data_IF_505503314746
#
_entry.id   IF_505503314746
#
_cell.length_a   1.000
_cell.length_b   1.000
_cell.length_c   1.000
_cell.angle_alpha   90.00
_cell.angle_beta   90.00
_cell.angle_gamma   90.00
#
_symmetry.space_group_name_H-M   'P 1'
#
loop_
_entity.id
_entity.type
_entity.pdbx_description
1 polymer ?
#
# COMPACT_ATOMS: atom_id res chain seq x y z
N UNK A 1 -44.76 -26.68 14.56
CA UNK A 1 -44.01 -26.68 13.67
C UNK A 1 -44.33 -26.21 12.33
N UNK A 2 -43.56 -25.43 12.01
CA UNK A 2 -42.47 -24.99 11.67
C UNK A 2 -42.12 -25.08 10.16
N UNK A 3 -42.58 -24.91 9.36
CA UNK A 3 -42.00 -24.35 7.94
C UNK A 3 -40.21 -24.22 7.63
N UNK A 4 -40.35 -25.63 6.48
CA UNK A 4 -39.00 -25.56 5.75
C UNK A 4 -40.12 -25.76 4.37
N UNK A 5 -39.54 -24.57 3.57
CA UNK A 5 -39.75 -24.58 2.52
C UNK A 5 -39.67 -23.10 2.00
N UNK A 6 -38.39 -22.18 1.36
CA UNK A 6 -37.64 -22.25 0.77
C UNK A 6 -36.30 -21.64 0.54
N UNK A 7 -35.42 -23.12 0.88
CA UNK A 7 -34.09 -22.93 0.77
C UNK A 7 -33.15 -23.16 -0.59
N UNK A 8 -34.16 -24.44 -1.25
CA UNK A 8 -33.82 -25.18 -2.46
C UNK A 8 -34.05 -24.67 -3.57
N UNK A 9 -34.66 -23.41 -3.92
CA UNK A 9 -34.74 -23.02 -5.33
C UNK A 9 -33.41 -21.61 -5.58
N UNK A 10 -32.63 -21.43 -4.24
CA UNK A 10 -31.57 -20.26 -4.92
C UNK A 10 -30.28 -20.99 -4.75
N UNK A 11 -30.24 -22.20 -4.93
CA UNK A 11 -28.72 -23.16 -5.08
C UNK A 11 -28.32 -23.69 -6.17
N UNK A 12 -29.57 -23.54 -7.38
CA UNK A 12 -29.59 -24.28 -8.72
C UNK A 12 -29.12 -23.16 -9.70
N UNK A 13 -29.36 -22.04 -9.59
CA UNK A 13 -28.88 -20.52 -10.43
C UNK A 13 -27.43 -20.35 -10.29
N UNK A 14 -26.64 -20.74 -9.77
CA UNK A 14 -25.35 -20.62 -9.59
C UNK A 14 -24.55 -21.64 -10.08
N UNK A 15 -25.09 -22.92 -10.79
CA UNK A 15 -24.21 -23.69 -11.87
C UNK A 15 -24.21 -23.70 -13.12
N UNK A 16 -24.76 -22.95 -13.93
CA UNK A 16 -25.13 -22.24 -15.34
C UNK A 16 -24.66 -21.53 -16.15
N UNK A 17 -23.86 -20.15 -14.81
CA UNK A 17 -23.14 -19.58 -15.31
C UNK A 17 -21.89 -19.80 -15.61
N UNK A 18 -20.84 -20.99 -14.75
CA UNK A 18 -19.67 -21.16 -15.10
C UNK A 18 -18.86 -21.40 -16.52
N UNK A 19 -19.82 -22.54 -17.53
CA UNK A 19 -19.47 -22.85 -18.80
C UNK A 19 -19.19 -21.78 -19.81
N UNK A 20 -19.90 -20.83 -19.67
CA UNK A 20 -19.53 -19.51 -20.83
C UNK A 20 -18.51 -19.04 -21.11
N UNK A 21 -18.37 -18.19 -19.57
CA UNK A 21 -16.99 -17.49 -19.65
C UNK A 21 -15.79 -18.31 -19.55
N UNK A 22 -15.63 -19.34 -19.60
CA UNK A 22 -14.14 -20.05 -19.53
C UNK A 22 -13.58 -20.49 -21.11
N UNK A 23 -15.02 -20.69 -22.44
CA UNK A 23 -14.59 -20.76 -23.56
C UNK A 23 -13.93 -19.38 -24.05
N UNK A 24 -14.88 -18.12 -23.86
CA UNK A 24 -14.82 -17.02 -24.27
C UNK A 24 -12.86 -16.44 -23.66
N UNK A 25 -12.96 -16.77 -22.39
CA UNK A 25 -11.60 -16.21 -22.16
C UNK A 25 -10.61 -16.79 -22.39
N UNK A 26 -10.68 -18.53 -23.09
CA UNK A 26 -9.52 -19.10 -23.67
C UNK A 26 -9.49 -18.86 -25.40
N UNK A 27 -10.30 -18.30 -26.19
CA UNK A 27 -10.43 -17.27 -27.33
C UNK A 27 -9.24 -16.13 -27.01
N UNK A 28 -9.74 -15.04 -26.35
CA UNK A 28 -9.31 -13.73 -25.24
C UNK A 28 -7.84 -14.19 -25.34
N UNK A 29 -7.39 -15.33 -24.69
CA UNK A 29 -6.10 -15.60 -24.49
C UNK A 29 -5.34 -16.02 -26.25
N UNK A 30 -5.79 -16.76 -26.88
CA UNK A 30 -5.74 -17.67 -28.39
C UNK A 30 -4.71 -15.88 -29.11
N UNK A 31 -6.00 -14.76 -29.01
CA UNK A 31 -5.69 -13.26 -29.53
C UNK A 31 -4.88 -12.70 -29.12
N UNK A 32 -4.15 -12.76 -27.56
CA UNK A 32 -3.51 -12.00 -27.24
C UNK A 32 -2.11 -12.86 -27.41
N UNK A 33 -1.86 -13.81 -27.65
CA UNK A 33 -1.02 -14.37 -27.93
C UNK A 33 -0.56 -14.81 -29.72
N UNK A 34 -1.48 -14.75 -30.68
CA UNK A 34 -0.96 -13.91 -31.63
C UNK A 34 -0.92 -13.07 -31.80
N UNK A 35 -1.20 -11.50 -31.42
CA UNK A 35 -0.78 -10.58 -31.07
C UNK A 35 0.41 -10.21 -30.87
N UNK A 36 1.24 -11.07 -29.70
CA UNK A 36 2.41 -10.75 -29.00
C UNK A 36 3.64 -11.18 -30.17
N UNK A 37 2.96 -12.78 -30.76
CA UNK A 37 4.06 -13.41 -31.80
C UNK A 37 4.06 -12.53 -32.89
N UNK A 38 2.56 -11.73 -32.98
CA UNK A 38 2.49 -10.67 -34.65
C UNK A 38 3.72 -9.25 -34.65
N UNK A 39 3.81 -9.17 -33.19
CA UNK A 39 5.05 -8.20 -32.89
C UNK A 39 6.00 -8.05 -33.06
N UNK A 40 6.54 -9.30 -32.27
CA UNK A 40 7.85 -9.72 -32.29
C UNK A 40 8.63 -9.87 -34.04
N UNK A 41 7.48 -10.99 -34.88
CA UNK A 41 8.26 -11.25 -36.21
C UNK A 41 8.14 -9.54 -37.01
N UNK A 42 7.17 -8.42 -36.66
CA UNK A 42 7.03 -7.09 -37.12
C UNK A 42 8.45 -6.50 -36.82
N UNK A 43 9.18 -6.69 -35.05
CA UNK A 43 10.02 -6.36 -34.88
C UNK A 43 11.78 -7.12 -35.85
N UNK A 44 11.17 -8.07 -35.73
CA UNK A 44 12.44 -9.12 -36.73
C UNK A 44 12.64 -8.12 -37.84
N UNK A 45 11.52 -8.35 -38.63
CA UNK A 45 11.84 -7.71 -40.11
C UNK A 45 12.25 -6.49 -40.40
N UNK A 46 11.76 -5.93 -39.14
CA UNK A 46 12.48 -4.10 -39.37
C UNK A 46 13.61 -4.28 -38.89
N UNK A 47 14.37 -5.21 -38.50
CA UNK A 47 16.08 -5.38 -38.05
C UNK A 47 17.39 -5.82 -39.23
N UNK A 48 15.99 -6.58 -39.96
CA UNK A 48 16.97 -7.31 -41.26
C UNK A 48 16.93 -6.16 -41.94
N UNK A 49 16.01 -5.38 -42.28
CA UNK A 49 16.09 -3.84 -43.47
C UNK A 49 17.05 -3.03 -43.33
N UNK A 50 17.67 -3.08 -42.48
CA UNK A 50 18.43 -1.85 -42.09
C UNK A 50 20.02 -2.72 -41.73
N UNK A 51 20.35 -3.62 -42.36
CA UNK A 51 21.64 -3.71 -41.97
C UNK A 51 22.20 -4.13 -43.48
N UNK A 52 21.93 -3.84 -44.92
CA UNK A 52 22.06 -4.06 -45.81
C UNK A 52 22.47 -2.54 -46.78
N UNK A 53 22.13 -1.87 -46.05
CA UNK A 53 22.71 -0.35 -46.99
C UNK A 53 23.82 0.09 -46.07
N UNK A 54 25.27 1.09 -46.62
CA UNK A 54 26.14 2.03 -46.59
C UNK A 54 27.34 1.16 -45.56
N UNK A 55 28.21 0.50 -46.53
CA UNK A 55 29.65 0.96 -46.44
C UNK A 55 29.86 1.58 -47.81
N UNK A 56 31.23 2.71 -47.65
CA UNK A 56 31.81 3.41 -48.34
C UNK A 56 31.40 5.11 -48.29
N UNK A 57 32.96 5.53 -48.19
CA UNK A 57 32.97 7.44 -48.47
C UNK A 57 32.84 8.14 -47.53
N UNK A 58 34.23 8.10 -46.50
CA UNK A 58 34.69 9.76 -46.24
C UNK A 58 34.72 10.99 -47.53
N UNK A 59 34.74 12.16 -47.04
CA UNK A 59 35.93 12.60 -46.68
C UNK A 59 35.67 13.97 -45.68
N UNK A 60 36.45 14.56 -44.89
CA UNK A 60 36.96 15.85 -44.29
C UNK A 60 36.02 17.25 -44.05
N UNK A 61 35.90 17.52 -43.31
CA UNK A 61 35.93 19.03 -42.79
C UNK A 61 35.51 19.17 -41.29
N UNK A 62 36.33 20.41 -40.73
CA UNK A 62 36.13 20.45 -39.36
C UNK A 62 35.17 21.31 -39.10
N UNK A 63 34.41 21.29 -37.86
CA UNK A 63 34.18 22.42 -37.20
C UNK A 63 34.17 22.18 -35.59
N UNK A 64 33.86 23.05 -34.88
CA UNK A 64 33.89 23.31 -33.38
C UNK A 64 32.82 22.24 -32.65
N UNK A 65 33.44 21.89 -31.09
CA UNK A 65 31.68 21.75 -30.13
C UNK A 65 31.18 22.20 -29.37
N UNK A 66 29.88 21.72 -28.99
CA UNK A 66 29.60 22.52 -27.99
C UNK A 66 29.58 22.12 -27.17
N UNK A 67 29.46 22.36 -26.10
CA UNK A 67 29.25 21.81 -24.31
C UNK A 67 27.80 20.93 -24.40
N UNK A 68 27.21 20.41 -23.52
CA UNK A 68 25.97 19.56 -23.07
C UNK A 68 24.83 20.63 -22.87
N UNK A 69 24.43 20.98 -23.33
CA UNK A 69 23.39 21.30 -22.52
C UNK A 69 22.60 20.06 -21.07
N UNK A 70 22.62 21.05 -20.62
CA UNK A 70 21.60 20.52 -19.40
C UNK A 70 19.94 20.78 -19.83
N UNK A 71 19.48 19.16 -19.18
CA UNK A 71 18.14 19.56 -19.05
C UNK A 71 17.51 20.40 -18.19
N UNK A 72 17.09 21.43 -18.70
CA UNK A 72 16.26 22.30 -17.18
C UNK A 72 14.78 21.42 -17.33
N UNK A 73 14.57 20.96 -15.91
CA UNK A 73 13.33 20.39 -15.58
C UNK A 73 12.35 21.47 -15.39
N UNK A 74 11.80 22.08 -16.66
CA UNK A 74 11.07 23.38 -16.89
C UNK A 74 9.56 23.14 -16.08
N UNK A 75 9.61 24.24 -14.88
CA UNK A 75 8.37 24.22 -14.57
C UNK A 75 7.05 23.46 -15.04
N UNK A 76 6.31 22.49 -14.60
CA UNK A 76 5.10 22.08 -15.08
C UNK A 76 3.86 23.80 -15.03
N UNK A 77 3.77 23.92 -15.92
CA UNK A 77 2.18 25.29 -16.14
C UNK A 77 1.69 24.70 -14.98
N UNK A 78 1.57 26.08 -14.36
CA UNK A 78 0.53 25.96 -12.99
C UNK A 78 -0.89 26.47 -13.30
N UNK A 79 -0.72 27.32 -14.52
CA UNK A 79 -2.22 27.82 -15.37
C UNK A 79 -3.47 26.57 -15.57
N UNK A 80 -2.63 25.49 -15.96
CA UNK A 80 -4.16 24.10 -16.40
C UNK A 80 -4.51 23.95 -15.04
N UNK A 81 -3.51 23.61 -13.74
CA UNK A 81 -4.31 23.57 -12.67
C UNK A 81 -5.54 24.84 -11.78
N UNK A 82 -4.91 25.80 -12.08
CA UNK A 82 -5.82 26.88 -11.72
C UNK A 82 -7.49 26.96 -12.79
N UNK A 83 -7.47 26.50 -14.02
CA UNK A 83 -8.22 26.35 -14.69
C UNK A 83 -9.42 25.43 -14.48
N UNK A 84 -8.86 24.38 -13.83
CA UNK A 84 -9.32 23.17 -13.33
C UNK A 84 -10.18 23.16 -12.39
N UNK A 85 -9.58 24.23 -11.38
CA UNK A 85 -10.06 24.22 -10.01
C UNK A 85 -10.85 25.51 -9.85
N UNK A 86 -11.00 26.88 -10.73
CA UNK A 86 -12.05 28.12 -10.75
C UNK A 86 -13.34 27.83 -9.86
N UNK A 87 -13.69 26.66 -9.76
CA UNK A 87 -15.31 26.44 -9.61
C UNK A 87 -15.41 25.59 -8.15
N UNK A 88 -14.33 25.55 -7.82
CA UNK A 88 -14.43 24.53 -6.56
C UNK A 88 -13.53 25.54 -5.20
N UNK A 89 -14.43 25.50 -3.90
CA UNK A 89 -14.18 26.01 -2.95
C UNK A 89 -12.72 25.68 -2.07
N UNK A 90 -12.41 26.28 -1.29
CA UNK A 90 -10.76 25.49 -0.71
C UNK A 90 -10.99 24.32 0.01
N UNK A 91 -12.20 24.20 0.65
CA UNK A 91 -13.08 22.76 1.51
C UNK A 91 -13.07 21.50 0.13
N UNK A 92 -13.63 21.99 -0.96
CA UNK A 92 -13.73 21.18 -1.88
C UNK A 92 -12.44 20.47 -2.83
N UNK A 93 -11.64 21.35 -2.73
CA UNK A 93 -10.20 21.04 -3.19
C UNK A 93 -8.95 20.26 -1.90
N UNK A 94 -9.43 20.42 -0.83
CA UNK A 94 -8.72 20.10 0.26
C UNK A 94 -9.54 18.23 0.16
N UNK A 95 -10.20 17.88 0.01
CA UNK A 95 -11.06 16.81 -0.24
C UNK A 95 -10.39 16.32 -1.19
N UNK A 96 -10.60 16.77 -2.34
CA UNK A 96 -10.02 15.82 -3.59
C UNK A 96 -8.54 15.80 -3.63
N UNK A 97 -7.71 16.50 -2.95
CA UNK A 97 -5.96 16.26 -2.73
C UNK A 97 -6.29 14.65 -1.76
N UNK A 98 -6.95 15.35 -0.39
CA UNK A 98 -6.98 14.10 0.40
C UNK A 98 -7.24 12.54 -0.26
N UNK A 99 -8.76 12.60 -1.15
CA UNK A 99 -9.19 11.83 -2.29
C UNK A 99 -8.10 11.04 -2.76
N UNK A 100 -7.51 11.98 -3.36
CA UNK A 100 -5.88 11.63 -4.15
C UNK A 100 -4.83 10.86 -3.75
N UNK A 101 -4.53 11.46 -2.42
CA UNK A 101 -3.53 10.96 -1.34
C UNK A 101 -3.93 9.18 -1.05
N UNK A 102 -5.14 9.29 -0.57
CA UNK A 102 -5.95 8.05 -0.89
C UNK A 102 -6.14 7.12 -1.46
N UNK A 103 -6.03 7.67 -2.67
CA UNK A 103 -6.10 6.92 -4.62
C UNK A 103 -4.36 6.21 -4.60
N UNK A 104 -3.75 7.27 -4.41
CA UNK A 104 -2.11 6.75 -4.45
C UNK A 104 -1.72 5.43 -3.72
N UNK A 105 -2.35 5.84 -2.20
CA UNK A 105 -2.04 4.62 -1.27
C UNK A 105 -2.80 3.63 -1.50
N UNK A 106 -3.68 3.43 -2.54
CA UNK A 106 -4.45 2.14 -2.40
C UNK A 106 -3.89 1.82 -3.69
N UNK A 107 -3.34 2.51 -4.64
CA UNK A 107 -2.57 2.27 -6.11
C UNK A 107 -1.01 1.68 -5.73
N UNK A 108 -0.45 1.98 -5.01
CA UNK A 108 0.66 1.89 -4.32
C UNK A 108 0.61 0.49 -3.91
N UNK A 109 -0.21 0.36 -2.46
CA UNK A 109 -0.19 -0.64 -2.37
C UNK A 109 -0.82 -2.07 -3.41
N UNK A 110 -1.87 -1.98 -4.05
CA UNK A 110 -1.82 -2.99 -5.24
C UNK A 110 -1.24 -3.03 -6.01
N UNK A 111 -0.08 -2.26 -6.83
CA UNK A 111 0.95 -2.85 -7.10
C UNK A 111 1.64 -3.34 -6.57
N UNK A 112 2.45 -3.13 -5.30
CA UNK A 112 3.00 -3.49 -4.54
C UNK A 112 2.71 -5.16 -4.30
N UNK A 113 1.21 -5.47 -3.85
CA UNK A 113 1.19 -6.55 -3.54
C UNK A 113 1.04 -7.62 -5.26
N UNK A 114 0.64 -7.26 -5.84
CA UNK A 114 0.24 -7.92 -7.26
C UNK A 114 1.81 -8.12 -8.15
N UNK A 115 2.50 -7.15 -7.51
CA UNK A 115 4.03 -6.92 -8.14
C UNK A 115 4.69 -8.09 -7.62
N UNK A 116 4.61 -8.10 -5.98
CA UNK A 116 6.02 -8.80 -5.14
C UNK A 116 5.16 -10.17 -4.42
N UNK A 117 3.73 -10.53 -4.19
CA UNK A 117 2.70 -11.29 -3.84
C UNK A 117 2.48 -12.10 -4.16
N UNK A 118 1.43 -11.66 -5.18
CA UNK A 118 0.32 -12.36 -5.71
C UNK A 118 0.86 -11.92 -7.51
N UNK A 119 2.02 -13.02 -7.68
CA UNK A 119 2.40 -12.86 -9.13
C UNK A 119 2.39 -14.52 -10.02
N UNK A 120 2.24 -14.60 -11.32
CA UNK A 120 2.58 -15.91 -11.65
C UNK A 120 3.94 -16.04 -11.90
N UNK A 121 4.53 -17.37 -12.07
CA UNK A 121 5.70 -17.79 -12.10
C UNK A 121 6.36 -17.99 -13.72
N UNK A 122 6.79 -16.60 -14.05
CA UNK A 122 7.78 -17.66 -15.16
C UNK A 122 9.47 -16.60 -15.11
N UNK A 123 9.92 -16.14 -14.57
CA UNK A 123 11.36 -15.28 -14.30
C UNK A 123 12.21 -15.98 -14.55
N UNK A 124 12.71 -15.96 -16.32
CA UNK A 124 13.90 -16.74 -16.49
C UNK A 124 14.72 -16.10 -15.47
N UNK A 125 15.77 -16.57 -15.44
CA UNK A 125 17.61 -17.17 -14.75
C UNK A 125 17.92 -16.02 -14.22
N UNK A 126 18.15 -15.56 -12.96
CA UNK A 126 19.31 -15.18 -12.42
C UNK A 126 20.12 -16.10 -12.67
N UNK A 127 21.71 -15.89 -13.05
CA UNK A 127 22.77 -16.71 -13.60
C UNK A 127 23.56 -16.99 -12.31
N UNK A 128 23.09 -16.89 -10.91
CA UNK A 128 23.08 -17.07 -9.49
C UNK A 128 23.13 -18.79 -9.58
N UNK A 129 24.19 -19.33 -9.48
CA UNK A 129 23.74 -21.29 -8.90
C UNK A 129 23.10 -20.99 -7.46
N UNK A 130 22.28 -22.25 -7.45
CA UNK A 130 20.98 -22.69 -6.32
C UNK A 130 22.28 -22.67 -5.03
N UNK A 131 23.21 -23.45 -5.16
CA UNK A 131 24.14 -23.37 -4.08
C UNK A 131 24.59 -22.30 -3.49
N UNK A 132 24.47 -21.03 -4.17
CA UNK A 132 24.52 -19.37 -3.61
C UNK A 132 23.79 -18.80 -2.70
N UNK A 133 22.36 -19.55 -2.99
CA UNK A 133 21.04 -19.27 -2.40
C UNK A 133 20.97 -19.99 -1.61
N UNK A 134 21.13 -21.27 -1.34
CA UNK A 134 21.20 -22.35 -0.10
C UNK A 134 22.28 -21.98 0.97
N UNK A 135 23.16 -21.94 0.42
CA UNK A 135 24.66 -20.97 1.76
C UNK A 135 24.01 -19.77 2.08
N UNK A 136 23.45 -19.17 1.21
CA UNK A 136 23.40 -17.62 2.10
C UNK A 136 21.71 -17.93 2.90
N UNK A 137 21.27 -18.56 2.62
CA UNK A 137 19.54 -18.82 3.44
C UNK A 137 20.80 -19.44 4.83
N UNK A 138 20.91 -20.72 4.52
CA UNK A 138 21.41 -21.18 5.83
C UNK A 138 22.08 -20.08 6.45
N UNK A 139 23.23 -19.46 6.24
CA UNK A 139 23.99 -18.32 7.32
C UNK A 139 23.22 -17.35 7.87
N UNK A 140 21.75 -17.14 7.41
CA UNK A 140 20.70 -16.52 8.13
C UNK A 140 20.57 -16.33 9.80
N UNK A 141 20.91 -17.90 10.16
CA UNK A 141 21.01 -18.59 11.24
C UNK A 141 19.51 -18.17 12.11
N UNK A 142 18.33 -18.75 11.74
CA UNK A 142 16.86 -18.47 12.63
C UNK A 142 16.27 -19.13 13.01
N UNK A 143 15.27 -19.19 13.73
CA UNK A 143 14.79 -20.18 14.71
C UNK A 143 13.58 -20.17 13.40
N UNK A 144 13.15 -19.64 12.86
CA UNK A 144 12.23 -19.63 11.64
C UNK A 144 12.96 -20.41 10.55
N UNK A 145 12.46 -21.61 9.87
CA UNK A 145 13.01 -22.16 9.10
C UNK A 145 12.58 -21.39 8.05
N UNK A 146 13.75 -21.18 7.09
CA UNK A 146 14.06 -20.48 5.70
C UNK A 146 14.40 -21.48 4.55
N UNK A 147 14.02 -22.20 4.24
CA UNK A 147 14.04 -23.20 2.94
C UNK A 147 14.27 -22.77 1.66
N UNK A 148 15.41 -23.21 1.12
CA UNK A 148 15.59 -23.06 -0.17
C UNK A 148 14.38 -24.02 -1.05
N UNK A 149 13.79 -23.60 -2.23
CA UNK A 149 13.14 -24.25 -2.85
C UNK A 149 12.81 -23.41 -4.51
N UNK A 150 12.60 -24.27 -5.29
CA UNK A 150 11.87 -22.79 -6.87
C UNK A 150 11.44 -21.74 -6.86
N UNK A 151 10.28 -21.97 -5.77
CA UNK A 151 9.14 -21.23 -5.37
C UNK A 151 9.57 -20.11 -4.92
N UNK A 152 10.40 -20.08 -3.43
CA UNK A 152 11.51 -19.18 -3.18
C UNK A 152 12.28 -18.87 -3.73
N UNK A 153 12.77 -18.93 -4.67
CA UNK A 153 14.13 -18.48 -5.76
C UNK A 153 12.72 -17.31 -6.41
N UNK A 154 11.69 -17.80 -6.94
CA UNK A 154 11.28 -17.10 -7.70
C UNK A 154 10.43 -15.66 -6.64
N UNK A 155 10.52 -16.07 -5.01
CA UNK A 155 10.16 -14.99 -4.56
C UNK A 155 11.20 -13.61 -4.71
N UNK A 156 12.49 -14.49 -4.14
CA UNK A 156 14.13 -13.96 -3.84
C UNK A 156 14.59 -13.00 -5.33
N UNK A 157 14.56 -13.43 -6.33
CA UNK A 157 14.15 -13.01 -7.87
C UNK A 157 13.98 -11.87 -8.38
N UNK A 158 12.28 -12.22 -7.36
CA UNK A 158 11.57 -10.55 -7.42
C UNK A 158 12.24 -9.53 -6.67
N UNK A 159 12.44 -9.60 -5.57
CA UNK A 159 12.71 -8.56 -4.52
C UNK A 159 13.94 -7.85 -5.02
N UNK A 160 15.23 -8.37 -5.57
CA UNK A 160 16.14 -8.38 -6.32
C UNK A 160 16.99 -7.66 -7.30
N UNK A 161 15.01 -7.74 -8.03
CA UNK A 161 15.37 -7.35 -9.30
C UNK A 161 15.02 -5.67 -9.48
N UNK A 162 16.01 -4.97 -10.29
CA UNK A 162 15.99 -3.69 -10.25
C UNK A 162 14.73 -3.06 -10.74
N UNK A 163 13.63 -3.35 -11.66
CA UNK A 163 13.00 -3.11 -12.72
C UNK A 163 12.04 -2.84 -11.65
N UNK A 164 11.79 -3.29 -10.16
CA UNK A 164 10.86 -2.91 -9.37
C UNK A 164 10.79 -1.43 -8.66
N UNK A 165 12.66 -1.70 -8.29
CA UNK A 165 12.77 -0.42 -7.75
C UNK A 165 12.24 -0.38 -5.90
N UNK A 166 11.08 -0.97 -5.68
CA UNK A 166 10.81 -1.49 -4.42
C UNK A 166 11.79 -1.15 -2.92
N UNK A 167 12.69 -2.23 -2.77
CA UNK A 167 13.96 -2.73 -2.25
C UNK A 167 14.27 -1.26 -1.56
N UNK A 168 15.05 0.01 -2.75
CA UNK A 168 15.53 0.54 -2.13
C UNK A 168 14.50 1.95 -1.25
N UNK A 169 13.87 2.13 -1.35
CA UNK A 169 12.59 2.54 -0.62
C UNK A 169 11.87 1.39 1.00
N UNK A 170 12.44 0.53 0.84
CA UNK A 170 12.04 -1.05 1.81
C UNK A 170 13.44 -0.34 2.73
N UNK A 171 14.54 -0.80 2.22
CA UNK A 171 16.00 -0.66 2.86
C UNK A 171 16.02 1.17 3.98
N UNK A 172 15.68 2.25 2.87
CA UNK A 172 15.47 4.01 3.84
C UNK A 172 14.34 3.53 4.49
N UNK A 173 13.09 3.11 4.94
CA UNK A 173 12.59 2.90 5.22
C UNK A 173 12.80 1.96 6.99
N UNK A 174 13.56 1.03 6.24
CA UNK A 174 14.12 0.38 7.61
C UNK A 174 14.74 0.50 8.43
N UNK A 175 15.64 2.23 8.31
CA UNK A 175 16.46 2.39 8.95
C UNK A 175 15.84 2.66 9.96
N UNK A 176 14.40 3.21 10.06
CA UNK A 176 13.36 4.10 11.00
C UNK A 176 12.52 2.94 11.55
N UNK A 177 11.98 2.02 10.93
CA UNK A 177 10.69 1.04 11.87
C UNK A 177 11.66 -0.15 12.32
N UNK A 178 12.93 -1.04 11.41
CA UNK A 178 13.26 -1.90 12.09
C UNK A 178 13.63 -1.79 13.65
N UNK A 179 14.35 -1.09 14.03
CA UNK A 179 14.95 -0.74 15.26
C UNK A 179 13.88 -0.89 16.49
N UNK A 180 12.13 -0.19 16.16
CA UNK A 180 11.06 -0.25 16.69
C UNK A 180 10.44 -1.66 16.64
N UNK A 181 10.68 -2.33 15.81
CA UNK A 181 10.12 -3.51 15.65
C UNK A 181 10.76 -4.44 16.39
N UNK A 182 11.62 -4.50 16.19
CA UNK A 182 13.11 -5.34 16.65
C UNK A 182 13.12 -5.46 18.36
N UNK A 183 13.02 -4.26 18.77
CA UNK A 183 13.05 -4.31 20.45
C UNK A 183 11.57 -5.04 20.49
N UNK A 184 10.36 -4.35 20.55
CA UNK A 184 9.51 -5.23 20.60
C UNK A 184 9.56 -6.27 20.60
N UNK A 185 10.20 -7.37 18.98
CA UNK A 185 10.17 -8.62 19.92
C UNK A 185 11.18 -8.90 20.53
N UNK A 186 12.26 -8.22 20.25
CA UNK A 186 13.24 -8.71 21.34
C UNK A 186 12.14 -9.10 23.04
N UNK A 187 11.67 -7.91 23.26
CA UNK A 187 11.16 -8.25 24.60
C UNK A 187 10.14 -8.98 24.89
N UNK A 188 9.58 -9.48 23.66
CA UNK A 188 8.70 -10.69 23.68
C UNK A 188 9.24 -11.85 24.13
N UNK A 189 10.59 -12.30 23.23
CA UNK A 189 11.14 -13.11 23.24
C UNK A 189 10.69 -14.19 21.65
N UNK A 190 10.23 -13.09 20.90
CA UNK A 190 9.85 -13.77 19.28
C UNK A 190 11.10 -13.56 18.47
N UNK A 191 11.19 -14.40 17.43
CA UNK A 191 12.38 -14.13 16.45
C UNK A 191 12.30 -12.72 15.62
N UNK A 192 13.37 -12.05 15.50
CA UNK A 192 13.51 -10.92 14.95
C UNK A 192 13.24 -10.66 13.70
N UNK A 193 13.36 -11.82 13.19
CA UNK A 193 13.18 -12.01 11.65
C UNK A 193 11.71 -11.85 11.36
N UNK A 194 10.94 -11.91 12.03
CA UNK A 194 9.48 -11.65 11.85
C UNK A 194 9.11 -9.92 11.73
N UNK A 195 10.18 -9.41 11.86
CA UNK A 195 10.24 -7.80 10.97
C UNK A 195 10.41 -8.03 9.56
N UNK A 196 10.40 -8.73 8.65
CA UNK A 196 9.97 -8.99 7.14
C UNK A 196 8.66 -8.93 7.00
N UNK A 197 7.57 -9.25 8.08
CA UNK A 197 6.17 -9.24 7.73
C UNK A 197 5.78 -7.86 7.48
N UNK A 198 6.51 -6.60 7.98
CA UNK A 198 5.45 -5.40 7.53
C UNK A 198 6.44 -5.19 6.08
N UNK A 199 7.34 -5.85 5.61
CA UNK A 199 7.74 -5.79 4.52
C UNK A 199 6.79 -6.14 3.58
N UNK A 200 6.16 -7.42 3.37
CA UNK A 200 5.60 -8.43 2.59
C UNK A 200 3.66 -7.51 2.98
N UNK A 201 3.85 -7.09 3.97
CA UNK A 201 2.59 -6.63 4.43
C UNK A 201 2.00 -5.09 3.68
N UNK A 202 3.20 -4.09 3.78
CA UNK A 202 2.94 -2.59 3.66
C UNK A 202 4.11 -2.25 2.85
N UNK A 203 4.99 -2.76 2.40
CA UNK A 203 6.40 -2.28 1.90
C UNK A 203 6.98 -0.91 3.28
N UNK A 204 6.39 -1.37 4.24
CA UNK A 204 6.78 -0.52 5.29
C UNK A 204 6.21 0.72 5.60
N UNK A 205 5.08 0.55 4.69
CA UNK A 205 4.21 2.00 4.39
C UNK A 205 3.00 1.85 5.73
N UNK A 206 3.25 3.33 6.94
CA UNK A 206 2.29 3.36 8.13
C UNK A 206 1.04 3.54 7.26
N UNK A 207 0.69 4.03 6.12
CA UNK A 207 -0.60 4.66 5.59
C UNK A 207 -1.39 3.39 5.03
N UNK A 208 -0.75 2.66 4.28
CA UNK A 208 -0.94 1.45 3.32
C UNK A 208 -2.29 1.23 3.86
N UNK A 209 -3.46 0.68 2.94
CA UNK A 209 -4.39 0.70 2.99
C UNK A 209 -5.10 -0.41 2.04
N UNK A 210 -5.29 -1.80 2.33
CA UNK A 210 -5.41 -2.97 1.27
C UNK A 210 -7.39 -2.37 0.61
N UNK A 211 -8.00 -3.29 -0.20
CA UNK A 211 -9.42 -2.87 -0.83
C UNK A 211 -10.92 -2.99 0.65
N UNK A 212 -9.68 -4.13 1.30
CA UNK A 212 -10.48 -4.86 2.51
C UNK A 212 -10.54 -4.51 3.24
N UNK A 213 -9.67 -3.45 3.45
CA UNK A 213 -9.65 -1.96 4.69
C UNK A 213 -9.28 -2.67 5.77
N UNK A 214 -7.60 -3.48 5.26
CA UNK A 214 -6.57 -3.49 6.64
C UNK A 214 -5.36 -2.24 6.25
N UNK A 215 -4.76 -1.76 7.56
CA UNK A 215 -4.59 -0.70 7.69
C UNK A 215 -2.84 -0.76 8.45
N UNK A 216 -2.00 -0.25 7.88
CA UNK A 216 -1.18 0.18 8.47
C UNK A 216 0.42 -0.37 8.40
N UNK A 217 1.53 -1.02 8.78
CA UNK A 217 2.61 -1.39 8.81
C UNK A 217 2.28 -2.99 8.46
N UNK A 218 1.28 -3.17 9.45
CA UNK A 218 1.11 -4.54 10.00
C UNK A 218 -0.25 -5.66 9.50
N UNK A 219 -1.32 -4.26 8.31
CA UNK A 219 -1.34 -4.85 7.70
C UNK A 219 -3.29 -5.23 8.54
N UNK A 220 -3.57 -4.32 9.91
CA UNK A 220 -4.76 -5.10 10.47
C UNK A 220 -5.91 -4.67 10.11
N UNK A 221 -6.84 -5.71 9.63
CA UNK A 221 -8.46 -5.61 9.80
C UNK A 221 -8.43 -4.68 10.90
N UNK A 222 -9.61 -3.74 10.33
CA UNK A 222 -10.54 -3.48 12.01
C UNK A 222 -10.93 -3.88 13.59
N UNK A 223 -11.45 -5.41 13.22
CA UNK A 223 -12.10 -6.29 13.95
C UNK A 223 -10.66 -6.78 14.78
N UNK A 224 -9.80 -7.10 14.43
CA UNK A 224 -8.41 -8.02 14.43
C UNK A 224 -7.88 -6.81 15.36
N UNK A 225 -7.63 -5.37 14.65
CA UNK A 225 -6.76 -4.26 15.45
C UNK A 225 -7.61 -4.43 17.21
N UNK A 226 -8.72 -4.05 16.72
CA UNK A 226 -9.51 -3.61 17.76
C UNK A 226 -9.53 -4.74 19.13
N UNK A 227 -9.50 -6.02 18.56
CA UNK A 227 -8.90 -7.33 19.48
C UNK A 227 -8.19 -6.90 20.41
N UNK A 228 -6.86 -6.24 19.92
CA UNK A 228 -5.66 -6.47 20.30
C UNK A 228 -5.34 -4.70 20.87
N UNK A 229 -6.27 -3.99 20.89
CA UNK A 229 -6.52 -3.34 21.83
C UNK A 229 -6.15 -1.58 21.24
N UNK A 230 -6.03 -1.59 19.61
CA UNK A 230 -6.11 -0.74 18.97
C UNK A 230 -6.67 0.11 18.62
N UNK A 231 -7.34 1.24 19.10
CA UNK A 231 -8.23 2.55 18.88
C UNK A 231 -8.34 2.75 17.58
N UNK A 232 -9.66 2.40 16.97
CA UNK A 232 -10.07 3.21 15.68
C UNK A 232 -11.29 4.03 15.67
N UNK A 233 -11.04 5.22 15.27
CA UNK A 233 -12.08 6.05 15.58
C UNK A 233 -11.95 7.23 14.23
N UNK A 234 -12.90 8.42 14.36
CA UNK A 234 -12.80 9.31 13.35
C UNK A 234 -11.48 9.99 13.18
N UNK A 235 -10.85 10.16 14.66
CA UNK A 235 -9.72 10.84 14.59
C UNK A 235 -8.36 10.18 14.78
N UNK A 236 -8.67 9.09 15.04
CA UNK A 236 -7.28 8.18 15.07
C UNK A 236 -7.48 6.98 15.14
N UNK A 237 -6.39 6.35 14.28
CA UNK A 237 -6.04 5.06 13.68
C UNK A 237 -4.96 4.58 14.04
N UNK A 238 -4.89 3.97 15.06
CA UNK A 238 -3.75 3.11 15.65
C UNK A 238 -3.12 2.24 15.08
N UNK A 239 -3.77 1.56 13.71
CA UNK A 239 -3.57 0.39 13.04
C UNK A 239 -1.92 1.40 12.27
N UNK A 240 -2.32 2.47 12.13
CA UNK A 240 -0.98 3.28 11.66
C UNK A 240 0.19 4.05 12.44
N UNK A 241 -0.18 3.58 13.71
CA UNK A 241 0.35 4.14 15.30
C UNK A 241 1.71 2.71 14.83
N UNK A 242 3.12 3.16 14.54
CA UNK A 242 4.02 2.39 14.65
C UNK A 242 4.24 1.46 15.70
N UNK A 243 4.41 2.01 16.73
CA UNK A 243 4.67 1.35 17.97
C UNK A 243 3.07 0.60 18.59
N UNK A 244 2.21 1.37 18.28
CA UNK A 244 0.84 0.71 19.25
C UNK A 244 0.76 -0.60 17.91
N UNK A 245 0.83 -0.29 17.06
CA UNK A 245 0.35 -1.67 15.87
C UNK A 245 1.54 -2.67 15.99
N UNK A 246 2.78 -2.39 16.29
CA UNK A 246 3.64 -3.32 16.19
C UNK A 246 3.90 -4.36 17.60
N UNK A 247 3.26 -3.96 18.83
CA UNK A 247 2.81 -4.40 20.36
C UNK A 247 1.43 -5.33 20.04
N UNK A 248 0.40 -4.79 19.51
CA UNK A 248 -0.50 -5.64 19.04
C UNK A 248 -0.14 -6.58 18.04
N UNK A 249 1.16 -6.74 16.42
CA UNK A 249 1.24 -7.75 15.85
C UNK A 249 1.88 -8.48 16.51
N UNK A 250 3.04 -8.34 17.58
CA UNK A 250 3.82 -9.21 17.95
C UNK A 250 2.94 -9.75 19.35
N UNK A 251 1.99 -9.32 19.93
CA UNK A 251 0.85 -9.88 20.23
C UNK A 251 -0.06 -11.27 19.59
N UNK A 252 -0.32 -10.70 18.70
CA UNK A 252 -1.16 -11.47 17.59
C UNK A 252 0.00 -13.17 17.04
N UNK A 253 1.50 -12.59 17.00
CA UNK A 253 2.16 -13.39 16.29
C UNK A 253 2.48 -15.00 17.30
N UNK A 254 2.47 -13.95 18.74
CA UNK A 254 2.60 -15.05 19.94
C UNK A 254 1.38 -15.71 20.27
N UNK A 255 0.20 -15.46 20.12
CA UNK A 255 -1.03 -16.39 19.81
C UNK A 255 -1.07 -17.49 18.89
N UNK A 256 -0.71 -16.96 17.55
CA UNK A 256 -0.50 -17.97 16.93
C UNK A 256 0.52 -18.91 16.73
N UNK A 257 1.81 -18.44 17.52
CA UNK A 257 2.27 -19.28 17.56
C UNK A 257 2.19 -20.82 18.35
N UNK A 258 1.78 -19.88 19.51
CA UNK A 258 1.09 -20.90 20.90
C UNK A 258 -0.18 -21.98 20.43
N UNK A 259 -0.94 -22.17 19.22
CA UNK A 259 -1.16 -22.55 18.20
C UNK A 259 -0.95 -23.92 17.70
N UNK A 260 0.02 -23.01 17.01
CA UNK A 260 0.61 -23.87 15.60
C UNK A 260 1.90 -24.80 16.47
N UNK A 261 2.91 -23.89 17.30
CA UNK A 261 3.78 -24.35 18.07
C UNK A 261 5.19 -24.16 16.54
N UNK A 262 4.44 -23.82 15.40
CA UNK A 262 6.07 -23.78 14.58
C UNK A 262 5.41 -22.41 14.24
N UNK A 263 6.74 -21.27 13.21
CA UNK A 263 6.55 -20.29 12.58
C UNK A 263 6.00 -20.08 11.47
N UNK A 264 6.34 -21.30 10.51
CA UNK A 264 6.13 -21.11 9.34
C UNK A 264 4.44 -21.02 8.90
N UNK A 265 3.65 -21.55 9.77
CA UNK A 265 2.13 -22.07 9.95
C UNK A 265 1.39 -20.71 10.90
N UNK A 266 2.16 -20.48 11.70
CA UNK A 266 1.87 -19.04 12.53
C UNK A 266 1.82 -17.58 11.13
N UNK A 267 3.28 -17.87 10.26
CA UNK A 267 2.97 -16.44 9.58
C UNK A 267 1.69 -17.37 8.22
N UNK A 268 1.79 -18.49 7.71
CA UNK A 268 0.38 -18.68 7.40
C UNK A 268 -0.54 -17.82 7.75
N UNK A 269 -1.09 -18.35 8.73
CA UNK A 269 -2.14 -18.27 9.70
C UNK A 269 -2.43 -16.60 9.84
N UNK A 270 -1.07 -15.51 10.01
CA UNK A 270 -1.24 -14.47 9.81
C UNK A 270 -2.26 -13.86 9.26
N UNK A 271 -1.77 -14.31 7.57
CA UNK A 271 -2.46 -13.62 6.20
C UNK A 271 -3.83 -14.14 5.53
N UNK A 272 -4.03 -15.55 6.38
CA UNK A 272 -5.22 -16.11 5.92
C UNK A 272 -6.31 -16.29 6.67
N UNK A 273 -6.05 -16.06 8.32
CA UNK A 273 -6.38 -16.45 9.16
C UNK A 273 -6.30 -18.07 9.97
N UNK A 274 -6.34 -18.49 11.41
CA UNK A 274 -6.07 -19.92 11.76
C UNK A 274 -7.01 -21.07 11.53
N UNK A 275 -8.44 -20.51 11.42
CA UNK A 275 -9.50 -20.81 10.55
C UNK A 275 -9.52 -21.37 9.46
N UNK A 276 -8.72 -20.97 8.36
CA UNK A 276 -8.37 -21.67 7.04
C UNK A 276 -7.23 -22.29 6.77
N UNK A 277 -6.11 -22.14 7.96
CA UNK A 277 -4.61 -22.94 8.23
C UNK A 277 -5.67 -24.41 8.78
N UNK A 278 -6.38 -24.29 9.71
CA UNK A 278 -6.83 -25.10 10.26
C UNK A 278 -7.71 -26.49 9.32
N UNK A 279 -8.51 -25.58 8.18
CA UNK A 279 -9.31 -26.46 7.27
C UNK A 279 -8.30 -26.96 6.35
N UNK A 280 -7.02 -26.05 5.91
CA UNK A 280 -5.94 -26.66 5.25
C UNK A 280 -5.17 -28.26 5.75
N UNK A 281 -5.07 -27.98 6.98
CA UNK A 281 -4.01 -29.49 8.18
C UNK A 281 -5.67 -30.16 7.62
N UNK A 282 -6.63 -29.99 7.89
CA UNK A 282 -7.69 -30.88 8.18
C UNK A 282 -7.91 -31.53 6.69
N UNK A 283 -7.63 -30.86 5.52
CA UNK A 283 -7.72 -31.52 4.30
C UNK A 283 -6.39 -31.96 3.54
N UNK A 284 -5.81 -32.00 3.88
CA UNK A 284 -4.14 -32.34 3.94
C UNK A 284 -3.89 -34.08 4.56
N UNK A 285 -4.36 -34.11 5.58
CA UNK A 285 -4.93 -35.61 6.09
C UNK A 285 -3.89 -35.43 7.38
N UNK A 286 -3.78 -34.37 8.38
CA UNK A 286 -3.08 -34.07 9.27
C UNK A 286 -1.87 -33.32 9.14
N UNK A 287 -1.46 -32.50 8.15
CA UNK A 287 -0.03 -32.18 7.68
C UNK A 287 0.16 -30.87 9.07
N UNK A 288 1.66 -31.08 9.31
CA UNK A 288 2.17 -30.49 10.58
C UNK A 288 2.67 -29.18 10.32
N UNK A 289 3.63 -28.79 9.21
CA UNK A 289 4.56 -28.08 8.11
C UNK A 289 3.93 -27.16 6.92
N UNK A 290 4.34 -26.07 6.78
CA UNK A 290 3.70 -24.89 5.61
C UNK A 290 3.38 -25.80 4.77
N UNK A 291 3.94 -26.67 4.14
CA UNK A 291 4.60 -27.04 2.58
C UNK A 291 3.68 -28.82 2.82
N UNK A 292 3.43 -29.43 4.16
CA UNK A 292 2.21 -30.19 3.86
C UNK A 292 1.12 -30.19 3.86
N UNK A 293 0.71 -28.69 3.90
CA UNK A 293 -0.56 -28.20 3.46
C UNK A 293 -0.86 -27.02 2.31
N UNK A 294 0.61 -27.01 2.14
CA UNK A 294 0.60 -26.11 0.92
C UNK A 294 -0.10 -26.23 0.02
N UNK A 295 -0.89 -27.24 -0.89
CA UNK A 295 -1.43 -27.37 -2.13
C UNK A 295 -3.40 -26.90 -1.54
N UNK A 296 -3.70 -27.11 0.21
CA UNK A 296 -4.43 -26.66 0.18
C UNK A 296 -4.51 -25.17 0.57
N UNK A 297 -3.87 -24.56 0.64
CA UNK A 297 -3.92 -23.05 1.60
C UNK A 297 -4.95 -22.11 0.32
N UNK A 298 -5.38 -21.08 0.40
CA UNK A 298 -4.98 -20.18 -0.55
C UNK A 298 -4.11 -19.63 -1.30
N UNK A 299 -4.98 -19.24 -2.48
CA UNK A 299 -3.60 -19.20 -3.57
C UNK A 299 -2.34 -17.85 -3.27
N UNK A 300 -3.06 -17.18 -2.18
CA UNK A 300 -2.79 -15.65 -1.80
C UNK A 300 -1.36 -15.90 -0.86
N UNK A 301 -2.10 -17.02 0.21
CA UNK A 301 -1.24 -17.42 1.21
C UNK A 301 -0.61 -18.26 0.75
N UNK A 302 -0.40 -19.10 -0.13
CA UNK A 302 0.70 -20.02 -0.63
C UNK A 302 2.00 -19.34 -1.05
N UNK A 303 2.05 -17.79 -1.49
CA UNK A 303 3.12 -16.87 -1.99
C UNK A 303 3.44 -16.01 -0.89
N UNK A 304 2.58 -16.27 0.37
CA UNK A 304 2.88 -15.48 1.62
C UNK A 304 4.22 -15.59 2.37
N UNK A 305 4.71 -17.53 2.46
CA UNK A 305 5.76 -17.48 3.56
C UNK A 305 6.76 -17.49 2.19
N UNK A 306 6.34 -17.93 1.22
CA UNK A 306 7.76 -17.60 0.12
C UNK A 306 8.26 -16.15 0.36
N UNK A 307 7.42 -15.59 0.20
CA UNK A 307 7.90 -13.75 0.04
C UNK A 307 8.20 -13.11 1.48
N UNK A 308 8.16 -13.82 2.35
CA UNK A 308 8.63 -13.58 3.43
C UNK A 308 9.97 -14.11 3.68
N UNK A 309 10.45 -15.26 3.16
CA UNK A 309 11.89 -15.61 3.24
C UNK A 309 12.51 -14.76 1.90
N UNK A 310 11.92 -14.94 0.65
CA UNK A 310 12.76 -13.71 0.43
C UNK A 310 12.85 -12.31 0.49
N UNK A 311 11.79 -11.83 1.07
CA UNK A 311 12.05 -10.18 1.70
C UNK A 311 12.96 -10.21 2.75
N UNK A 312 13.26 -11.43 3.52
CA UNK A 312 14.27 -11.68 4.47
C UNK A 312 15.51 -12.13 3.78
N UNK A 313 15.53 -12.47 2.86
CA UNK A 313 16.50 -12.40 2.41
C UNK A 313 17.30 -11.21 1.00
N UNK A 314 16.41 -10.73 0.54
CA UNK A 314 16.23 -9.85 0.20
C UNK A 314 17.41 -8.54 0.93
N UNK A 315 16.34 -8.28 2.06
CA UNK A 315 16.94 -7.18 3.28
C UNK A 315 18.48 -7.37 3.67
N UNK A 316 18.97 -8.81 3.59
CA UNK A 316 20.10 -9.40 4.30
C UNK A 316 20.97 -8.80 3.63
N UNK A 317 20.76 -9.70 2.04
CA UNK A 317 22.06 -9.56 0.65
C UNK A 317 21.71 -8.64 -0.04
N UNK A 318 20.81 -7.57 0.31
CA UNK A 318 20.88 -6.00 -0.95
C UNK A 318 22.10 -6.14 -1.56
N UNK A 319 22.87 -6.01 -0.88
CA UNK A 319 24.30 -5.27 -1.33
C UNK A 319 24.98 -6.34 -2.58
N UNK A 320 24.58 -7.48 -2.33
CA UNK A 320 25.60 -8.73 -3.36
C UNK A 320 25.12 -8.37 -4.20
N UNK A 321 23.36 -7.92 -4.54
CA UNK A 321 22.94 -7.84 -5.53
C UNK A 321 23.03 -6.34 -6.01
N UNK A 322 24.18 -5.19 -5.59
CA UNK A 322 24.10 -4.18 -6.35
C UNK A 322 22.86 -3.19 -5.77
N UNK A 323 22.08 -3.56 -4.83
CA UNK A 323 20.99 -2.85 -4.27
C UNK A 323 21.64 -1.90 -3.48
N UNK A 324 21.32 -0.47 -2.85
CA UNK A 324 21.83 0.64 -2.09
C UNK A 324 20.57 1.00 -1.64
N UNK A 325 21.12 1.16 -0.34
CA UNK A 325 20.09 1.84 0.52
C UNK A 325 19.95 3.43 0.38
N UNK A 326 19.24 4.55 -0.17
CA UNK A 326 18.64 5.84 0.10
C UNK A 326 18.46 6.24 1.31
N UNK A 327 18.65 7.79 1.57
CA UNK A 327 18.80 8.46 2.81
C UNK A 327 16.90 8.24 3.27
N UNK A 328 17.00 8.18 4.30
CA UNK A 328 15.11 7.89 4.91
C UNK A 328 14.86 9.95 4.25
N UNK A 329 13.24 8.59 4.32
CA UNK A 329 12.51 10.15 3.83
C UNK A 329 11.93 10.77 5.31
N UNK A 330 12.60 10.79 6.45
CA UNK A 330 12.10 10.90 7.59
C UNK A 330 13.39 11.51 8.66
N UNK A 331 13.45 12.05 9.57
CA UNK A 331 14.35 11.90 10.70
C UNK A 331 14.42 10.78 11.64
N UNK A 332 15.83 10.00 11.35
CA UNK A 332 15.74 9.18 12.05
C UNK A 332 15.97 9.38 13.61
N UNK A 333 16.42 10.61 14.40
CA UNK A 333 16.51 10.85 15.76
C UNK A 333 14.88 11.24 16.29
N UNK A 334 14.19 10.67 16.30
CA UNK A 334 12.83 11.37 17.12
C UNK A 334 12.56 11.25 18.54
N UNK A 335 11.79 12.18 19.43
CA UNK A 335 11.70 11.75 20.36
C UNK A 335 9.83 11.84 20.69
N UNK A 336 9.41 11.61 21.60
CA UNK A 336 8.07 11.61 22.37
C UNK A 336 7.52 13.06 23.19
N UNK A 337 6.26 13.41 22.82
CA UNK A 337 5.77 14.25 23.65
C UNK A 337 4.44 13.83 23.92
N UNK A 338 3.90 13.98 25.15
CA UNK A 338 2.48 13.40 25.90
C UNK A 338 1.86 14.94 25.98
N UNK A 339 1.40 14.43 25.20
CA UNK A 339 -0.71 15.32 24.74
C UNK A 339 -1.60 14.99 25.72
N UNK A 340 -2.05 15.90 26.60
CA UNK A 340 -2.84 16.24 27.80
C UNK A 340 -3.85 16.72 27.17
N UNK A 341 -4.18 17.76 26.22
CA UNK A 341 -4.79 19.12 25.93
C UNK A 341 -5.33 18.57 24.35
N UNK A 342 -6.11 18.71 23.92
CA UNK A 342 -6.30 19.13 22.56
C UNK A 342 -5.80 19.90 21.24
N UNK A 343 -5.27 19.20 20.38
CA UNK A 343 -4.15 19.90 19.78
C UNK A 343 -4.09 19.63 17.97
N UNK A 344 -3.92 20.35 17.36
CA UNK A 344 -4.04 19.89 15.93
C UNK A 344 -2.12 20.52 15.32
N UNK A 345 -1.65 19.41 14.89
CA UNK A 345 -0.54 19.47 14.08
C UNK A 345 0.06 20.72 13.65
N UNK A 346 -1.19 20.86 12.64
CA UNK A 346 -0.83 22.61 12.51
C UNK A 346 -0.12 23.86 12.99
N UNK A 347 -0.54 23.63 14.57
CA UNK A 347 -0.13 24.80 15.77
C UNK A 347 1.02 24.06 16.26
N UNK A 348 1.98 23.25 16.11
CA UNK A 348 3.25 23.04 16.33
C UNK A 348 3.98 23.28 15.10
N UNK A 349 3.28 23.08 13.56
CA UNK A 349 4.39 23.12 12.50
C UNK A 349 4.51 24.50 12.27
N UNK A 350 3.51 25.35 12.67
CA UNK A 350 3.58 26.75 12.27
C UNK A 350 4.84 27.65 13.90
N UNK A 351 4.21 26.73 15.01
CA UNK A 351 4.89 27.61 15.97
C UNK A 351 6.85 27.22 15.93
N UNK A 352 7.04 26.11 15.26
CA UNK A 352 8.19 25.54 15.77
C UNK A 352 8.51 25.29 14.09
N UNK A 353 8.47 26.45 13.12
CA UNK A 353 9.09 26.14 12.31
C UNK A 353 9.15 24.84 11.61
N UNK A 354 7.92 23.71 11.56
CA UNK A 354 8.48 22.14 11.18
C UNK A 354 7.43 22.08 9.85
N UNK A 355 7.82 21.39 9.02
CA UNK A 355 7.01 20.79 7.70
C UNK A 355 5.98 20.27 8.06
N UNK A 356 4.47 20.63 7.82
CA UNK A 356 3.45 19.62 8.79
C UNK A 356 3.77 18.09 7.91
N UNK A 357 3.71 17.96 6.78
CA UNK A 357 4.15 16.40 6.30
C UNK A 357 5.34 15.35 7.36
N UNK A 358 6.32 16.57 8.03
CA UNK A 358 7.38 15.61 8.54
C UNK A 358 6.73 15.12 9.87
N UNK A 359 5.46 16.11 10.63
CA UNK A 359 4.81 15.55 11.18
C UNK A 359 3.37 14.34 11.08
N UNK A 360 2.83 14.59 10.33
CA UNK A 360 2.14 13.25 9.50
C UNK A 360 2.53 12.13 8.88
N UNK A 361 4.16 12.28 8.94
CA UNK A 361 5.23 11.42 8.60
C UNK A 361 5.37 10.64 10.12
N UNK A 362 5.73 11.14 10.62
CA UNK A 362 6.07 10.76 12.27
C UNK A 362 4.52 10.08 12.85
N UNK A 363 3.32 10.78 12.79
CA UNK A 363 2.00 10.52 13.55
C UNK A 363 1.50 10.26 12.47
N UNK A 364 1.68 8.79 11.72
CA UNK A 364 0.37 8.64 10.70
C UNK A 364 -0.97 8.57 11.48
N UNK A 365 -1.21 8.37 12.62
CA UNK A 365 -2.47 7.79 13.27
C UNK A 365 -3.71 8.96 13.72
N UNK A 366 -2.81 10.02 13.63
CA UNK A 366 -4.10 11.02 13.69
C UNK A 366 -4.47 11.68 12.36
N UNK A 367 -5.98 10.73 11.89
CA UNK A 367 -6.73 11.01 10.19
C UNK A 367 -7.48 12.59 10.34
N UNK A 368 -7.01 13.50 10.57
CA UNK A 368 -7.49 15.06 11.07
C UNK A 368 -6.50 15.93 11.07
N UNK A 369 -5.29 15.62 11.29
CA UNK A 369 -4.12 16.54 11.87
C UNK A 369 -4.54 16.73 13.65
N UNK A 370 -5.20 16.06 14.06
CA UNK A 370 -5.75 16.37 15.68
C UNK A 370 -5.52 15.45 16.29
N UNK A 371 -4.92 15.69 17.31
CA UNK A 371 -4.83 14.69 18.53
C UNK A 371 -5.70 15.32 19.66
N UNK A 372 -6.91 14.05 19.70
CA UNK A 372 -7.99 14.14 20.49
C UNK A 372 -7.94 14.37 22.06
N UNK A 373 -6.51 14.65 22.52
CA UNK A 373 -6.30 14.71 24.45
C UNK A 373 -7.47 15.42 25.06
N UNK A 374 -8.55 14.93 24.94
CA UNK A 374 -9.52 15.60 25.85
C UNK A 374 -9.84 14.49 26.96
N UNK A 375 -9.71 13.29 26.90
CA UNK A 375 -10.38 12.38 28.06
C UNK A 375 -8.86 11.60 28.90
N UNK A 376 -8.18 11.31 27.54
CA UNK A 376 -7.06 10.65 27.48
C UNK A 376 -6.11 11.63 27.18
N UNK A 377 -4.44 10.81 27.20
CA UNK A 377 -3.54 11.59 26.50
C UNK A 377 -3.28 10.69 25.28
N UNK A 378 -2.08 11.46 24.39
CA UNK A 378 -1.95 10.78 23.49
C UNK A 378 -0.62 10.99 23.13
N UNK A 379 0.04 10.97 22.60
CA UNK A 379 1.55 10.61 21.95
C UNK A 379 2.16 11.59 20.66
N UNK A 380 2.51 12.54 20.82
CA UNK A 380 3.49 13.19 19.96
C UNK A 380 4.63 12.94 19.68
N UNK A 381 5.24 12.33 18.41
CA UNK A 381 6.21 12.03 18.09
C UNK A 381 7.01 13.27 17.20
N UNK A 382 8.06 13.75 17.88
CA UNK A 382 8.34 15.04 17.11
C UNK A 382 10.15 14.42 16.52
N UNK A 383 10.74 15.16 15.58
CA UNK A 383 12.27 14.67 15.81
C UNK A 383 12.98 15.43 16.42
N UNK A 384 13.83 14.74 17.27
CA UNK A 384 14.97 14.51 18.68
C UNK A 384 14.94 16.60 18.79
N UNK A 385 15.55 17.13 17.83
CA UNK A 385 16.12 18.72 18.31
C UNK A 385 14.79 19.70 17.97
N UNK A 386 13.38 19.35 18.15
CA UNK A 386 12.47 19.92 18.16
C UNK A 386 12.01 19.67 19.71
N UNK A 387 12.15 18.61 20.59
CA UNK A 387 11.91 18.05 21.72
C UNK A 387 11.84 19.62 23.09
N UNK A 388 12.62 19.96 23.21
CA UNK A 388 13.09 21.14 23.85
C UNK A 388 12.32 22.76 23.83
N UNK A 389 12.23 23.09 22.05
CA UNK A 389 11.37 23.54 21.34
C UNK A 389 9.98 23.84 21.57
N UNK A 390 9.69 22.27 21.48
CA UNK A 390 8.09 22.11 21.96
C UNK A 390 7.82 22.40 23.45
N UNK A 391 8.00 22.24 24.10
CA UNK A 391 8.31 22.66 25.57
C UNK A 391 8.36 24.05 25.80
N UNK A 392 9.19 24.56 25.76
CA UNK A 392 9.46 26.13 25.50
C UNK A 392 8.40 26.99 25.34
N UNK A 393 7.81 26.68 23.86
CA UNK A 393 6.90 27.15 23.28
C UNK A 393 5.04 26.39 23.26
N UNK A 394 5.12 25.90 24.65
CA UNK A 394 3.57 24.75 24.55
C UNK A 394 2.77 25.36 24.50
N UNK A 395 2.88 26.73 25.64
CA UNK A 395 1.57 27.96 25.99
C UNK A 395 1.42 28.75 24.25
N UNK A 396 2.71 28.61 23.74
CA UNK A 396 1.98 29.87 22.76
C UNK A 396 1.89 28.91 21.37
N UNK A 397 1.67 27.59 21.42
CA UNK A 397 1.21 26.55 20.65
C UNK A 397 0.08 26.29 20.61
N UNK A 398 -0.16 26.39 21.86
CA UNK A 398 -1.99 26.22 22.59
C UNK A 398 -2.87 27.60 22.30
N UNK A 399 -2.11 28.68 22.67
CA UNK A 399 -2.91 29.82 22.42
C UNK A 399 -3.25 29.98 20.85
N UNK A 400 -2.45 29.59 19.65
CA UNK A 400 -2.25 30.12 18.67
C UNK A 400 -3.91 29.26 17.85
N UNK A 401 -4.87 30.03 17.32
CA UNK A 401 -5.97 29.78 17.22
C UNK A 401 -5.87 28.92 16.43
N UNK A 402 -6.59 27.86 16.57
CA UNK A 402 -6.92 26.84 15.17
C UNK A 402 -8.26 26.64 14.87
N UNK A 403 -8.09 27.57 13.36
CA UNK A 403 -9.74 27.16 12.68
C UNK A 403 -10.27 25.94 12.51
N UNK A 404 -9.67 25.14 12.28
CA UNK A 404 -10.08 23.40 12.09
C UNK A 404 -10.48 23.13 14.05
N UNK A 405 -9.71 23.44 14.77
CA UNK A 405 -10.30 23.13 16.13
C UNK A 405 -11.66 23.57 16.37
N UNK A 406 -11.92 25.28 16.24
CA UNK A 406 -13.15 26.03 16.30
C UNK A 406 -14.16 25.09 15.00
N UNK A 407 -13.72 24.56 13.97
CA UNK A 407 -14.84 23.72 12.90
C UNK A 407 -15.43 22.39 13.38
N UNK A 408 -14.74 21.69 14.53
CA UNK A 408 -14.26 20.49 15.27
C UNK A 408 -14.86 19.88 16.33
N UNK A 409 -14.72 21.17 16.93
CA UNK A 409 -15.02 21.41 18.56
C UNK A 409 -16.09 21.21 18.87
N UNK A 410 -17.29 22.17 18.18
CA UNK A 410 -18.94 22.50 18.74
C UNK A 410 -19.32 21.49 18.39
N UNK A 411 -20.05 21.64 19.17
CA UNK A 411 -21.02 19.98 19.31
C UNK A 411 -21.87 19.60 18.26
N UNK A 412 -22.84 20.88 17.50
CA UNK A 412 -23.63 21.19 16.68
C UNK A 412 -22.70 20.77 15.46
N UNK A 413 -21.49 20.87 14.91
CA UNK A 413 -20.99 20.74 14.26
C UNK A 413 -20.42 19.22 14.07
N UNK A 414 -19.88 18.71 15.21
CA UNK A 414 -19.64 17.31 15.22
C UNK A 414 -21.47 16.21 15.32
N UNK A 415 -22.28 16.44 15.83
CA UNK A 415 -23.78 15.50 15.64
C UNK A 415 -23.74 16.13 13.39
N UNK A 416 -23.89 17.02 13.25
CA UNK A 416 -23.82 17.16 11.50
C UNK A 416 -22.64 16.89 11.06
N UNK A 417 -21.76 16.27 11.58
CA UNK A 417 -20.29 15.64 10.61
C UNK A 417 -20.82 14.15 10.72
N UNK A 418 -20.92 13.58 12.45
CA UNK A 418 -21.24 12.43 12.18
C UNK A 418 -22.44 11.95 11.41
N UNK A 419 -23.36 12.63 10.90
CA UNK A 419 -24.73 12.81 10.57
C UNK A 419 -24.03 12.50 8.70
N UNK A 420 -23.03 13.32 8.69
CA UNK A 420 -22.47 13.93 7.16
C UNK A 420 -20.97 12.56 7.21
N UNK A 421 -20.43 11.67 7.86
CA UNK A 421 -19.76 10.91 7.65
C UNK A 421 -20.43 9.64 7.52
N UNK A 422 -21.85 9.25 7.64
CA UNK A 422 -22.66 8.24 7.41
C UNK A 422 -23.46 8.67 5.95
N UNK A 423 -23.58 9.63 5.68
CA UNK A 423 -24.23 9.83 3.87
C UNK A 423 -23.39 10.31 3.55
N UNK A 424 -22.39 9.62 2.07
CA UNK A 424 -21.52 9.65 1.06
C UNK A 424 -21.79 11.00 0.71
N UNK A 425 -20.62 12.11 1.11
CA UNK A 425 -20.31 13.45 0.15
C UNK A 425 -20.46 13.36 -1.03
N UNK A 426 -21.16 13.94 -1.81
CA UNK A 426 -21.18 13.93 -3.57
C UNK A 426 -21.37 15.42 -3.98
N UNK A 427 -20.32 15.96 -4.94
CA UNK A 427 -20.16 17.33 -5.86
C UNK A 427 -21.13 16.12 -6.95
N UNK A 428 -21.84 17.59 -7.37
CA UNK A 428 -22.68 17.15 -8.79
C UNK A 428 -22.39 17.90 -10.16
N UNK A 429 -21.88 17.27 -10.91
CA UNK A 429 -21.38 17.79 -12.28
C UNK A 429 -22.24 17.33 -13.35
N UNK A 430 -22.56 18.59 -13.69
CA UNK A 430 -23.25 19.07 -15.07
C UNK A 430 -22.29 18.15 -16.35
N UNK A 431 -22.73 17.25 -17.01
CA UNK A 431 -22.05 17.18 -18.38
C UNK A 431 -22.32 18.38 -19.54
N UNK A 432 -21.10 18.37 -19.23
CA UNK A 432 -21.03 19.91 -20.99
C UNK A 432 -20.77 19.02 -21.97
N UNK A 433 -21.12 20.00 -22.92
CA UNK A 433 -20.75 19.85 -24.37
C UNK A 433 -19.22 19.39 -24.44
N UNK A 434 -19.05 17.64 -25.22
CA UNK A 434 -17.63 17.72 -25.28
C UNK A 434 -16.75 16.53 -24.12
N UNK A 435 -17.39 16.76 -23.18
CA UNK A 435 -17.02 15.57 -22.08
C UNK A 435 -17.30 14.31 -22.07
N UNK A 436 -16.15 13.67 -21.69
CA UNK A 436 -16.39 12.14 -22.05
C UNK A 436 -16.26 11.47 -20.16
N UNK A 437 -16.67 10.41 -20.24
CA UNK A 437 -16.63 9.96 -18.55
C UNK A 437 -15.19 9.81 -18.18
N UNK A 438 -14.48 9.38 -18.84
CA UNK A 438 -13.22 9.74 -18.72
C UNK A 438 -12.08 11.23 -18.54
N UNK A 439 -12.88 11.76 -19.11
CA UNK A 439 -12.38 13.45 -19.03
C UNK A 439 -12.59 13.80 -17.73
N UNK A 440 -14.29 13.73 -17.23
CA UNK A 440 -14.21 13.76 -15.75
C UNK A 440 -14.12 12.99 -14.78
N UNK A 441 -13.60 11.78 -15.09
CA UNK A 441 -12.74 10.92 -13.86
C UNK A 441 -11.36 11.24 -13.62
N UNK A 442 -10.93 11.79 -14.48
CA UNK A 442 -9.57 12.54 -14.57
C UNK A 442 -9.79 14.00 -13.24
N UNK A 443 -10.62 14.90 -14.55
CA UNK A 443 -10.76 15.99 -13.30
C UNK A 443 -11.35 15.95 -11.92
N UNK A 444 -12.01 15.10 -11.42
CA UNK A 444 -12.64 14.39 -9.89
C UNK A 444 -11.53 13.41 -9.47
N UNK A 445 -10.64 12.91 -10.21
CA UNK A 445 -9.27 12.24 -9.77
C UNK A 445 -10.02 11.04 -9.10
N UNK A 446 -11.09 10.11 -9.70
CA UNK A 446 -12.06 8.91 -9.74
C UNK A 446 -11.63 7.73 -11.00
N UNK A 447 -11.99 6.83 -10.65
CA UNK A 447 -12.29 6.00 -11.90
C UNK A 447 -13.53 6.23 -12.93
N UNK A 448 -13.40 5.65 -13.69
CA UNK A 448 -15.19 5.90 -14.69
C UNK A 448 -15.73 4.84 -14.53
N UNK A 449 -15.12 3.75 -13.49
CA UNK A 449 -15.68 2.51 -13.30
C UNK A 449 -16.53 3.26 -11.84
N UNK A 450 -15.90 3.86 -11.06
CA UNK A 450 -16.15 4.47 -9.59
C UNK A 450 -17.90 5.46 -10.08
N UNK A 451 -17.10 6.27 -11.22
CA UNK A 451 -18.70 7.11 -11.72
C UNK A 451 -19.80 6.41 -12.11
N UNK A 452 -19.46 5.49 -12.97
CA UNK A 452 -20.27 4.16 -13.40
C UNK A 452 -21.20 3.66 -12.59
N UNK A 453 -20.43 3.43 -11.33
CA UNK A 453 -21.19 2.50 -9.88
C UNK A 453 -21.95 3.95 -9.29
N UNK A 454 -21.44 5.01 -8.88
CA UNK A 454 -22.59 6.23 -8.19
C UNK A 454 -23.65 6.42 -8.72
N UNK A 455 -23.52 6.27 -10.19
CA UNK A 455 -24.57 7.06 -11.09
C UNK A 455 -25.60 5.71 -11.68
N UNK A 456 -24.94 4.26 -11.23
CA UNK A 456 -25.71 3.39 -12.02
C UNK A 456 -25.74 3.22 -13.82
N UNK A 457 -24.55 3.81 -13.78
CA UNK A 457 -24.63 3.70 -15.05
C UNK A 457 -24.30 2.15 -16.00
N UNK A 458 -24.41 1.99 -17.34
CA UNK A 458 -24.31 0.79 -17.81
C UNK A 458 -23.16 1.11 -18.64
N UNK A 459 -23.12 2.30 -18.97
CA UNK A 459 -22.31 2.57 -20.47
C UNK A 459 -21.82 3.77 -20.62
N UNK A 460 -20.13 3.83 -20.27
CA UNK A 460 -19.55 5.22 -20.48
C UNK A 460 -19.44 5.84 -21.38
N UNK A 461 -19.65 5.43 -22.40
CA UNK A 461 -20.22 6.45 -23.70
C UNK A 461 -21.22 6.75 -24.08
N UNK A 462 -22.41 6.78 -23.30
CA UNK A 462 -23.90 7.21 -23.23
C UNK A 462 -23.68 8.11 -22.15
N UNK A 463 -22.91 9.28 -22.26
CA UNK A 463 -23.26 10.72 -21.09
C UNK A 463 -24.20 11.70 -22.04
N UNK A 464 -25.16 11.84 -21.66
CA UNK A 464 -26.40 13.41 -22.22
C UNK A 464 -25.67 14.86 -21.90
N UNK A 465 -25.78 15.44 -22.58
CA UNK A 465 -25.47 16.61 -22.36
C UNK A 465 -26.37 17.28 -21.51
N UNK A 466 -26.31 18.23 -19.93
CA UNK A 466 -26.95 18.17 -19.13
C UNK A 466 -27.20 17.52 -18.32
N UNK A 467 -26.88 16.20 -18.23
CA UNK A 467 -27.03 15.05 -17.58
C UNK A 467 -25.94 15.29 -15.79
N UNK A 468 -26.76 14.90 -14.87
CA UNK A 468 -26.33 15.43 -13.41
C UNK A 468 -25.78 14.07 -13.02
N UNK A 469 -24.12 13.97 -12.82
CA UNK A 469 -23.60 13.26 -12.52
C UNK A 469 -23.08 13.33 -11.04
N UNK A 470 -23.51 12.76 -9.71
CA UNK A 470 -22.95 12.40 -8.69
C UNK A 470 -21.78 11.81 -8.33
N UNK A 471 -20.56 12.81 -8.18
CA UNK A 471 -19.23 12.09 -7.91
C UNK A 471 -19.30 12.21 -6.56
N UNK A 472 -18.70 10.95 -5.62
CA UNK A 472 -18.02 10.80 -4.46
C UNK A 472 -17.35 11.66 -4.14
N UNK A 473 -17.47 12.75 -3.19
CA UNK A 473 -16.21 12.99 -3.22
C UNK A 473 -15.90 12.73 -1.13
N UNK A 474 -14.74 12.87 -0.80
CA UNK A 474 -14.19 12.74 0.51
C UNK A 474 -15.13 14.17 1.41
N UNK A 475 -15.35 14.35 2.40
CA UNK A 475 -15.75 15.78 3.10
C UNK A 475 -14.49 15.53 4.42
#
# INVERSE_FOLDING_TARGET
MKKILPIVLTLLLILSCGNADAQSRKERRAQRKAAKQAAQLSAQQSITTSKEKEEVDSPTSKHEKPEPQSRDHSYRDLSYYEELNRELTPSQIDSLVALWQEQQTLNSYQSFFNDYIDFDEDLSSDNLHDSVYINRLQALVSPIKLPFNSVIKNYIARYVNPRYGTMNRILSLSRYYFPLIEEELIKAGLPVELRALPIIESALSTTATSPMGAVGLWQFMPATGKSYGLEINSFVDERRDPVLATKAAVQYLKDLYRIYNDWTLAIAAYNCGPGNVNKAMARSGGGKTFWDIYDYLPRETRGYVPAFVGASYAYAYHQQHGITSENPPMPLATDTIRINRLLHLGQVAQVLDIPIETLRTLNPQYKMDIIPATIKHYTLVLPQRYVCQYIDHEEEIHKLDSTYLKEYIDPVNIEKKIIADQTPAYTTYTVKKGDTLGAIARRYRVTTAQIMKWNKLKNANKLRIGQKLRIQTRR
#
